data_IF_254527261925
#
_entry.id   IF_254527261925
#
_cell.length_a   1.000
_cell.length_b   1.000
_cell.length_c   1.000
_cell.angle_alpha   90.00
_cell.angle_beta   90.00
_cell.angle_gamma   90.00
#
_symmetry.space_group_name_H-M   'P 1'
#
loop_
_entity.id
_entity.type
_entity.pdbx_description
1 polymer ?
#
# COMPACT_ATOMS: atom_id res chain seq x y z
N UNK A 1 20.04 4.56 -10.37
CA UNK A 1 18.04 4.44 -10.79
C UNK A 1 17.77 5.99 -10.16
N UNK A 2 17.36 6.85 -11.20
CA UNK A 2 16.85 8.23 -11.17
C UNK A 2 15.02 8.06 -10.93
N UNK A 3 14.51 8.77 -10.21
CA UNK A 3 13.17 9.18 -9.50
C UNK A 3 12.95 10.38 -10.09
N UNK A 4 11.25 10.41 -10.56
CA UNK A 4 10.80 11.75 -11.21
C UNK A 4 9.56 12.05 -10.07
N UNK A 5 9.16 13.21 -10.15
CA UNK A 5 7.69 13.36 -9.86
C UNK A 5 6.85 13.01 -10.78
N UNK A 6 5.32 12.87 -10.19
CA UNK A 6 4.33 13.06 -11.14
C UNK A 6 3.74 13.81 -11.49
N UNK A 7 3.95 15.08 -11.29
CA UNK A 7 3.57 16.64 -11.67
C UNK A 7 4.96 17.17 -12.47
N UNK A 8 5.79 17.92 -11.54
CA UNK A 8 6.97 18.41 -12.48
C UNK A 8 8.06 17.48 -13.13
N UNK A 9 7.77 18.03 -14.69
CA UNK A 9 9.12 16.58 -15.78
C UNK A 9 10.44 17.58 -15.27
N UNK A 10 11.87 16.98 -15.16
CA UNK A 10 12.57 18.00 -15.28
C UNK A 10 13.62 16.95 -13.96
N UNK A 11 13.33 16.95 -13.04
CA UNK A 11 14.12 17.00 -11.91
C UNK A 11 14.20 15.78 -11.31
N UNK A 12 15.09 15.03 -11.25
CA UNK A 12 15.78 13.89 -10.71
C UNK A 12 15.90 14.06 -9.32
N UNK A 13 15.71 12.23 -8.59
CA UNK A 13 15.74 12.34 -7.11
C UNK A 13 16.40 10.72 -7.16
N UNK A 14 17.21 10.72 -6.21
CA UNK A 14 17.81 9.62 -5.86
C UNK A 14 17.22 8.77 -4.75
N UNK A 15 17.42 7.32 -4.80
CA UNK A 15 16.39 6.80 -3.78
C UNK A 15 16.26 7.08 -2.43
N UNK A 16 17.34 7.56 -1.90
CA UNK A 16 17.39 7.91 -0.34
C UNK A 16 16.80 9.08 0.25
N UNK A 17 16.75 9.65 -1.57
CA UNK A 17 15.49 11.28 -1.12
C UNK A 17 13.74 10.69 -1.05
N UNK A 18 13.69 9.51 -1.64
CA UNK A 18 12.14 8.78 -2.22
C UNK A 18 11.82 8.09 -1.26
N UNK A 19 12.67 7.33 -0.58
CA UNK A 19 12.92 6.53 1.12
C UNK A 19 12.71 7.77 2.03
N UNK A 20 13.53 8.54 1.95
CA UNK A 20 13.24 9.79 3.31
C UNK A 20 11.83 10.85 3.24
N UNK A 21 11.49 10.55 2.22
CA UNK A 21 10.01 11.67 1.89
C UNK A 21 8.77 10.84 1.67
N UNK A 22 7.94 12.11 2.24
CA UNK A 22 6.37 11.60 1.87
C UNK A 22 5.90 11.88 0.05
N UNK A 23 6.22 13.07 -0.06
CA UNK A 23 5.70 13.78 -1.33
C UNK A 23 7.20 14.06 -2.20
N UNK A 24 7.48 14.29 -3.41
CA UNK A 24 8.21 15.72 -4.11
C UNK A 24 7.32 16.83 -3.63
N UNK A 25 8.67 17.47 -3.66
CA UNK A 25 8.70 19.17 -3.54
C UNK A 25 7.56 20.02 -4.12
N UNK A 26 7.29 19.13 -4.68
CA UNK A 26 6.07 20.05 -6.30
C UNK A 26 4.29 19.23 -5.38
N UNK A 27 4.62 18.59 -4.47
CA UNK A 27 3.09 17.86 -4.14
C UNK A 27 2.92 16.99 -4.66
N UNK A 28 3.67 16.20 -5.83
CA UNK A 28 3.47 14.91 -6.31
C UNK A 28 4.17 13.83 -5.52
N UNK A 29 4.21 12.56 -6.56
CA UNK A 29 4.12 10.87 -6.01
C UNK A 29 5.36 10.74 -6.99
N UNK A 30 6.29 10.25 -6.38
CA UNK A 30 7.92 9.55 -6.94
C UNK A 30 7.43 7.90 -7.79
N UNK A 31 8.11 8.48 -9.16
CA UNK A 31 7.72 7.65 -9.83
C UNK A 31 9.55 7.02 -10.56
N UNK A 32 9.72 5.97 -10.85
CA UNK A 32 10.75 5.62 -11.39
C UNK A 32 10.86 6.36 -12.50
N UNK A 33 12.29 7.18 -13.05
CA UNK A 33 12.21 7.88 -14.29
C UNK A 33 12.51 6.94 -15.67
N UNK A 34 12.87 5.56 -15.28
CA UNK A 34 12.42 4.77 -16.06
C UNK A 34 12.52 3.10 -15.64
N UNK A 35 11.90 2.44 -16.55
CA UNK A 35 11.03 1.06 -15.30
C UNK A 35 12.08 0.39 -15.92
N UNK A 36 12.50 -1.01 -14.99
CA UNK A 36 13.61 -1.85 -15.32
C UNK A 36 12.87 -2.86 -15.92
N UNK A 37 13.18 -3.68 -16.71
CA UNK A 37 13.18 -4.78 -17.39
C UNK A 37 13.61 -6.24 -17.18
N UNK A 38 12.56 -7.28 -16.76
CA UNK A 38 13.67 -8.54 -17.02
C UNK A 38 13.26 -8.83 -18.61
N UNK A 39 14.73 -10.15 -19.08
CA UNK A 39 14.05 -10.24 -19.87
C UNK A 39 13.42 -11.60 -19.70
N UNK A 40 12.60 -12.98 -20.38
CA UNK A 40 12.07 -14.14 -20.40
C UNK A 40 13.19 -14.95 -19.36
N UNK A 41 14.51 -15.03 -20.01
CA UNK A 41 15.51 -15.74 -19.39
C UNK A 41 15.74 -15.17 -18.02
N UNK A 42 16.08 -13.61 -17.97
CA UNK A 42 15.64 -13.48 -16.94
C UNK A 42 14.94 -13.95 -15.54
N UNK A 43 13.73 -13.53 -16.03
CA UNK A 43 12.49 -13.99 -15.32
C UNK A 43 12.61 -15.89 -15.07
N UNK A 44 13.40 -16.75 -15.84
CA UNK A 44 13.18 -18.11 -15.54
C UNK A 44 14.33 -18.36 -14.62
N UNK A 45 14.97 -17.59 -14.02
CA UNK A 45 16.53 -17.34 -13.15
C UNK A 45 15.42 -17.13 -11.80
N UNK A 46 15.23 -16.32 -11.82
CA UNK A 46 13.85 -16.15 -10.94
C UNK A 46 12.70 -17.35 -10.00
N UNK A 47 12.62 -18.46 -10.84
CA UNK A 47 12.05 -19.61 -10.27
C UNK A 47 12.68 -20.20 -9.60
N UNK A 48 11.95 -20.79 -8.55
CA UNK A 48 12.35 -21.39 -7.31
C UNK A 48 12.80 -20.44 -6.32
N UNK A 49 13.47 -19.13 -6.29
CA UNK A 49 14.25 -18.89 -5.09
C UNK A 49 13.07 -18.58 -4.45
N UNK A 50 13.56 -18.68 -3.04
CA UNK A 50 12.91 -18.43 -2.02
C UNK A 50 12.39 -17.32 -1.99
N UNK A 51 11.45 -16.59 -1.08
CA UNK A 51 10.54 -14.99 -1.54
C UNK A 51 11.56 -14.16 -1.19
N UNK A 52 12.42 -14.27 -0.02
CA UNK A 52 13.53 -13.28 0.53
C UNK A 52 14.43 -13.40 -0.90
N UNK A 53 15.25 -13.93 -1.43
CA UNK A 53 15.98 -13.61 -2.51
C UNK A 53 15.53 -13.48 -3.53
N UNK A 54 14.22 -13.96 -4.48
CA UNK A 54 13.23 -13.19 -5.18
C UNK A 54 13.36 -11.68 -4.78
N UNK A 55 12.46 -11.62 -3.99
CA UNK A 55 12.21 -10.06 -3.32
C UNK A 55 13.90 -9.17 -3.82
N UNK A 56 14.78 -9.61 -3.42
CA UNK A 56 16.17 -8.99 -3.25
C UNK A 56 16.11 -9.00 -5.26
N UNK A 57 16.28 -9.57 -5.64
CA UNK A 57 16.89 -9.16 -7.17
C UNK A 57 15.51 -8.24 -7.70
N UNK A 58 14.09 -8.76 -7.78
CA UNK A 58 13.15 -7.69 -8.21
C UNK A 58 13.01 -6.08 -7.56
N UNK A 59 13.85 -6.08 -6.42
CA UNK A 59 13.89 -4.69 -5.68
C UNK A 59 15.25 -4.13 -6.40
N UNK A 60 16.05 -4.92 -6.28
CA UNK A 60 17.16 -4.20 -6.54
C UNK A 60 17.83 -3.14 -7.35
N UNK A 61 17.51 -3.59 -8.99
CA UNK A 61 17.10 -2.14 -9.88
C UNK A 61 16.81 -1.05 -9.65
N UNK A 62 15.68 -1.16 -8.66
CA UNK A 62 15.41 0.30 -7.89
C UNK A 62 16.23 0.81 -7.49
N UNK A 63 16.82 0.64 -6.80
CA UNK A 63 17.87 0.89 -5.35
C UNK A 63 19.22 1.87 -6.09
N UNK A 64 19.48 0.99 -7.19
CA UNK A 64 20.97 1.38 -8.09
C UNK A 64 22.04 0.99 -7.30
N UNK A 65 23.02 1.53 -7.11
CA UNK A 65 24.08 1.39 -6.19
C UNK A 65 23.78 2.58 -4.89
N UNK A 66 22.85 2.75 -4.40
CA UNK A 66 22.88 3.39 -3.11
C UNK A 66 23.25 2.19 -1.89
N UNK A 67 22.73 0.74 -2.09
CA UNK A 67 23.02 0.10 -1.22
C UNK A 67 23.70 -1.28 -1.93
N UNK A 68 25.13 -1.94 -1.11
CA UNK A 68 25.31 -2.76 -1.59
C UNK A 68 24.78 -4.00 -1.59
N UNK A 69 24.59 -5.34 -2.48
CA UNK A 69 23.98 -6.55 -2.67
C UNK A 69 23.62 -7.12 -1.17
N UNK A 70 24.53 -7.12 -0.80
CA UNK A 70 24.57 -8.16 0.47
C UNK A 70 23.87 -7.66 1.30
N UNK A 71 24.29 -6.10 1.87
CA UNK A 71 23.78 -5.51 2.87
C UNK A 71 21.80 -5.57 2.51
N UNK A 72 21.82 -5.40 1.23
CA UNK A 72 20.16 -5.12 0.59
C UNK A 72 19.86 -6.37 1.19
N UNK A 73 20.44 -7.62 0.61
CA UNK A 73 19.93 -9.23 0.75
C UNK A 73 19.49 -9.75 2.94
N UNK A 74 20.91 -8.87 3.48
CA UNK A 74 20.59 -9.09 4.74
C UNK A 74 18.76 -8.40 5.08
N UNK A 75 18.98 -7.09 4.45
CA UNK A 75 17.32 -6.20 5.30
C UNK A 75 16.34 -7.11 4.73
N UNK A 76 16.40 -7.39 2.96
CA UNK A 76 14.65 -8.11 2.84
C UNK A 76 15.00 -9.53 3.44
N UNK A 77 15.53 -10.58 4.11
CA UNK A 77 15.82 -11.54 5.25
C UNK A 77 15.16 -11.13 6.31
N UNK A 78 15.69 -10.13 7.08
CA UNK A 78 15.11 -9.81 8.25
C UNK A 78 13.82 -8.33 7.90
N UNK A 79 13.42 -8.06 6.78
CA UNK A 79 12.16 -7.76 6.60
C UNK A 79 11.11 -9.30 6.94
N UNK A 80 11.39 -10.33 6.41
CA UNK A 80 10.25 -11.10 6.06
C UNK A 80 10.87 -12.43 7.00
N UNK A 81 11.67 -12.68 7.81
CA UNK A 81 12.16 -13.57 8.91
C UNK A 81 10.43 -13.61 9.64
N UNK A 82 10.19 -12.67 10.04
CA UNK A 82 9.09 -12.54 10.92
C UNK A 82 7.99 -13.42 10.80
N UNK A 83 7.47 -13.66 9.52
CA UNK A 83 6.22 -13.64 8.76
C UNK A 83 6.37 -15.47 8.88
N UNK A 84 5.09 -15.85 9.24
CA UNK A 84 4.65 -16.92 10.06
C UNK A 84 4.95 -18.27 8.72
N UNK A 85 4.58 -17.96 7.43
CA UNK A 85 4.86 -19.24 6.60
C UNK A 85 6.25 -18.58 5.69
N UNK A 86 6.37 -19.89 6.32
CA UNK A 86 8.48 -20.64 5.42
C UNK A 86 8.05 -19.51 3.60
N UNK A 87 7.01 -19.90 3.20
CA UNK A 87 6.75 -19.33 2.04
C UNK A 87 6.45 -17.67 1.79
N UNK A 88 6.15 -17.06 2.90
CA UNK A 88 5.91 -15.20 3.17
C UNK A 88 4.62 -15.76 2.45
N UNK A 89 4.43 -15.86 1.21
CA UNK A 89 2.92 -15.24 0.34
C UNK A 89 2.71 -17.09 -0.43
N UNK A 90 1.91 -17.30 0.46
CA UNK A 90 1.76 -18.71 0.01
C UNK A 90 0.15 -18.95 -1.04
N UNK A 91 0.57 -19.92 -1.93
CA UNK A 91 -0.57 -20.07 -2.88
C UNK A 91 -1.62 -20.84 -2.30
N UNK A 92 -2.86 -21.01 -2.06
CA UNK A 92 -4.16 -21.60 -2.12
C UNK A 92 -5.07 -21.76 -3.24
N UNK A 93 -5.10 -22.89 -3.54
CA UNK A 93 -6.30 -23.34 -5.06
C UNK A 93 -7.92 -23.41 -4.47
N UNK A 94 -8.57 -22.29 -5.06
CA UNK A 94 -9.90 -22.48 -4.64
C UNK A 94 -10.77 -23.27 -5.40
N UNK A 95 -10.66 -22.80 -6.82
CA UNK A 95 -11.27 -23.55 -7.63
C UNK A 95 -10.14 -24.01 -9.24
N UNK A 96 -10.61 -24.31 -10.19
CA UNK A 96 -9.79 -24.85 -11.34
C UNK A 96 -9.46 -23.39 -12.14
N UNK A 97 -7.94 -23.24 -11.89
CA UNK A 97 -7.43 -21.90 -12.53
C UNK A 97 -7.69 -20.39 -11.39
N UNK A 98 -7.79 -21.12 -10.33
CA UNK A 98 -8.82 -19.50 -9.45
C UNK A 98 -7.62 -20.05 -8.77
N UNK A 99 -6.89 -18.99 -7.48
CA UNK A 99 -5.74 -19.20 -6.61
C UNK A 99 -6.00 -17.76 -5.73
N UNK A 100 -5.96 -18.02 -4.11
CA UNK A 100 -5.90 -17.19 -3.56
C UNK A 100 -4.13 -16.92 -2.74
N UNK A 101 -3.96 -15.44 -3.24
CA UNK A 101 -2.38 -15.40 -2.29
C UNK A 101 -2.64 -14.72 -1.31
N UNK A 102 -2.01 -15.53 -0.53
CA UNK A 102 -2.68 -15.34 1.10
C UNK A 102 -0.97 -14.39 1.46
N UNK A 103 -1.59 -12.81 1.93
CA UNK A 103 -0.25 -11.99 1.87
C UNK A 103 -0.83 -11.47 3.53
N UNK A 104 -1.40 -12.67 4.52
CA UNK A 104 -1.83 -12.09 6.02
C UNK A 104 -0.72 -13.19 6.73
N UNK A 105 0.08 -13.44 6.41
CA UNK A 105 1.42 -14.29 7.25
C UNK A 105 2.40 -13.64 8.10
N UNK A 106 2.52 -11.73 7.79
CA UNK A 106 3.19 -11.28 8.53
C UNK A 106 2.66 -10.77 10.16
N UNK A 107 3.72 -9.93 10.57
CA UNK A 107 2.99 -9.78 12.15
C UNK A 107 2.12 -8.66 12.46
N UNK A 108 1.32 -8.50 11.85
CA UNK A 108 0.17 -7.29 12.68
C UNK A 108 -0.92 -8.68 11.16
N UNK A 109 -0.66 -9.56 10.78
CA UNK A 109 -1.62 -10.13 9.54
C UNK A 109 -2.40 -9.64 8.61
N UNK A 110 -2.17 -8.74 7.87
CA UNK A 110 -2.05 -7.83 7.19
C UNK A 110 -1.27 -7.88 5.51
N UNK A 111 -1.87 -7.41 4.25
CA UNK A 111 -0.75 -7.38 2.83
C UNK A 111 0.43 -5.99 3.75
N UNK A 112 -0.31 -5.20 3.80
CA UNK A 112 0.83 -4.37 4.35
C UNK A 112 1.55 -4.41 5.27
N UNK A 113 2.09 -5.69 6.03
CA UNK A 113 3.56 -5.69 6.25
C UNK A 113 4.73 -6.12 5.65
N UNK A 114 4.37 -6.44 4.64
CA UNK A 114 5.01 -6.78 3.26
C UNK A 114 5.70 -5.11 2.77
N UNK A 115 5.09 -4.31 3.09
CA UNK A 115 5.63 -2.54 2.69
C UNK A 115 6.36 -1.90 3.91
N UNK A 116 5.62 -2.53 4.91
CA UNK A 116 6.13 -1.89 6.21
C UNK A 116 7.07 -1.97 7.00
N UNK A 117 7.66 -3.66 7.05
CA UNK A 117 8.51 -4.23 7.64
C UNK A 117 10.04 -4.17 6.94
N UNK A 118 9.92 -4.26 5.28
CA UNK A 118 11.15 -3.47 4.57
C UNK A 118 11.33 -2.74 4.96
N UNK A 119 10.24 -1.21 4.82
CA UNK A 119 10.58 0.07 4.74
C UNK A 119 11.56 0.68 6.09
N UNK A 120 10.94 -0.10 7.16
CA UNK A 120 11.67 -0.32 8.77
C UNK A 120 12.62 0.02 8.22
N UNK A 121 13.43 -1.15 8.05
CA UNK A 121 14.73 -1.90 7.95
C UNK A 121 15.89 -0.81 7.08
N UNK A 122 14.82 -0.26 5.54
CA UNK A 122 15.34 0.83 5.02
C UNK A 122 15.83 1.80 5.51
N UNK A 123 15.01 2.62 6.44
CA UNK A 123 14.91 3.86 6.97
C UNK A 123 16.04 3.04 8.48
N UNK A 124 16.01 2.73 9.11
CA UNK A 124 16.64 1.95 9.86
C UNK A 124 18.52 2.33 9.21
N UNK A 125 18.83 1.23 8.62
CA UNK A 125 20.08 1.91 7.57
C UNK A 125 20.56 3.04 7.24
N UNK A 126 19.65 3.94 6.78
CA UNK A 126 19.83 5.22 6.32
C UNK A 126 20.20 5.70 7.55
N UNK A 127 19.73 5.78 8.49
CA UNK A 127 19.25 6.84 9.58
C UNK A 127 20.92 5.83 10.32
N UNK A 128 21.45 4.84 10.57
CA UNK A 128 22.65 4.47 11.36
C UNK A 128 23.88 5.13 10.40
N UNK A 129 23.50 4.95 9.00
CA UNK A 129 24.60 6.00 8.21
C UNK A 129 24.54 7.00 8.22
N UNK A 130 23.72 7.95 8.58
CA UNK A 130 23.39 9.50 8.49
C UNK A 130 23.45 10.12 9.85
N UNK A 131 23.64 9.22 10.94
CA UNK A 131 23.61 9.45 12.20
C UNK A 131 22.16 10.83 12.95
N UNK A 132 21.35 10.65 11.76
CA UNK A 132 20.25 11.20 11.91
C UNK A 132 18.80 10.65 12.77
N UNK A 133 18.00 11.48 13.17
CA UNK A 133 16.34 11.00 13.47
C UNK A 133 15.35 11.28 12.40
N UNK A 134 14.26 10.13 12.63
CA UNK A 134 13.19 10.42 11.51
C UNK A 134 11.78 10.40 12.33
N UNK A 135 10.97 11.16 11.56
CA UNK A 135 9.48 11.28 12.48
C UNK A 135 9.11 10.78 11.18
N UNK A 136 8.13 9.52 11.35
CA UNK A 136 7.26 8.65 10.42
C UNK A 136 6.09 9.05 11.10
N UNK A 137 5.47 9.74 9.96
CA UNK A 137 4.09 10.26 9.94
C UNK A 137 3.53 9.28 9.12
N UNK A 138 1.67 8.93 9.56
CA UNK A 138 0.62 8.33 9.00
C UNK A 138 -0.42 8.01 9.60
N UNK A 139 -1.34 8.07 8.52
CA UNK A 139 -2.72 8.11 9.21
C UNK A 139 -3.58 6.61 8.33
N UNK A 140 -4.73 6.17 9.31
CA UNK A 140 -4.86 4.77 9.29
C UNK A 140 -6.13 4.44 9.83
N UNK A 141 -7.14 3.90 8.95
CA UNK A 141 -8.40 3.32 9.32
C UNK A 141 -7.91 2.07 10.70
N UNK A 142 -7.20 1.55 10.54
CA UNK A 142 -6.93 0.24 11.26
C UNK A 142 -5.62 -0.80 10.86
N UNK A 143 -5.51 -0.84 10.21
CA UNK A 143 -4.53 -2.29 9.54
C UNK A 143 -3.07 -1.63 9.46
N UNK A 144 -3.26 -0.34 8.08
CA UNK A 144 -1.38 0.01 8.12
C UNK A 144 -1.24 0.60 9.41
N UNK A 145 -1.92 1.19 10.07
CA UNK A 145 -1.40 1.45 11.37
C UNK A 145 -0.82 0.47 12.41
N UNK A 146 -1.73 -0.61 12.48
CA UNK A 146 -1.37 -1.66 12.98
C UNK A 146 0.11 -2.46 12.95
N UNK A 147 -0.41 -2.46 11.04
CA UNK A 147 1.24 -2.96 10.45
C UNK A 147 2.42 -1.75 11.19
N UNK A 148 2.32 -0.63 10.77
CA UNK A 148 3.36 0.28 10.98
C UNK A 148 3.71 0.26 12.53
N UNK A 149 3.26 0.02 13.68
CA UNK A 149 3.46 -0.27 15.10
C UNK A 149 4.11 -1.34 14.81
N UNK A 150 3.90 -2.35 14.41
CA UNK A 150 4.73 -3.83 14.20
C UNK A 150 6.03 -3.55 13.74
N UNK A 151 6.27 -2.76 12.68
CA UNK A 151 7.28 -2.80 11.60
C UNK A 151 8.09 -1.79 12.04
N UNK A 152 7.95 -0.34 12.84
CA UNK A 152 8.38 0.30 13.66
C UNK A 152 8.64 0.57 15.32
N UNK A 153 8.23 -0.42 15.67
CA UNK A 153 8.79 -0.75 17.20
C UNK A 153 9.73 -0.76 17.95
N UNK A 154 10.33 0.16 18.53
CA UNK A 154 11.62 -0.55 18.44
C UNK A 154 12.81 0.09 17.63
N UNK A 155 13.40 0.51 16.64
CA UNK A 155 13.42 0.89 15.71
C UNK A 155 14.35 2.45 16.14
N UNK A 156 15.66 2.06 15.88
CA UNK A 156 16.75 3.03 16.98
C UNK A 156 16.63 4.42 15.41
N UNK A 157 16.71 5.40 16.22
CA UNK A 157 16.37 7.07 15.29
C UNK A 157 15.25 6.90 14.93
N UNK A 158 14.10 6.49 15.41
CA UNK A 158 12.56 6.81 14.74
C UNK A 158 11.57 7.08 15.59
N UNK A 159 10.96 7.99 15.55
CA UNK A 159 9.52 8.18 16.41
C UNK A 159 8.49 8.07 14.98
N UNK A 160 7.72 7.11 15.63
CA UNK A 160 6.63 6.82 14.67
C UNK A 160 5.35 7.51 14.95
N UNK A 161 4.55 8.22 14.22
CA UNK A 161 3.19 8.72 14.65
C UNK A 161 1.97 8.35 14.00
N UNK A 162 0.92 7.59 14.58
CA UNK A 162 -0.38 7.05 13.72
C UNK A 162 -1.10 8.26 14.19
N UNK A 163 -1.80 8.97 13.13
CA UNK A 163 -2.84 9.16 13.37
C UNK A 163 -3.91 8.51 12.66
N UNK A 164 -5.28 8.58 13.46
CA UNK A 164 -6.27 7.36 13.41
C UNK A 164 -7.90 8.31 14.18
N UNK A 165 -8.52 7.95 13.52
CA UNK A 165 -10.30 9.26 13.42
C UNK A 165 -10.74 8.38 14.77
N UNK A 166 -11.24 9.44 15.52
CA UNK A 166 -12.76 9.07 16.63
C UNK A 166 -13.79 8.25 16.06
N UNK A 167 -14.11 8.52 14.85
CA UNK A 167 -15.58 7.67 14.46
C UNK A 167 -15.17 6.83 13.43
N UNK A 168 -15.52 6.28 13.20
CA UNK A 168 -15.65 5.03 11.59
C UNK A 168 -14.87 3.74 11.94
N UNK A 169 -14.29 4.03 12.95
CA UNK A 169 -12.99 2.83 12.91
C UNK A 169 -14.13 1.45 14.12
N UNK A 170 -13.59 0.33 13.60
CA UNK A 170 -14.01 -0.92 14.53
C UNK A 170 -13.07 -0.84 16.33
N UNK A 171 -14.08 -1.48 17.15
CA UNK A 171 -13.21 -1.77 18.21
C UNK A 171 -12.22 -2.61 17.96
N UNK A 172 -12.58 -3.55 17.14
CA UNK A 172 -10.96 -4.51 17.18
C UNK A 172 -9.62 -3.87 16.59
N UNK A 173 -10.26 -2.90 15.37
CA UNK A 173 -8.81 -2.06 14.74
C UNK A 173 -8.41 -0.86 15.81
N UNK A 174 -8.89 -0.48 16.66
CA UNK A 174 -8.60 0.71 17.57
C UNK A 174 -7.92 -0.23 18.82
N UNK A 175 -8.49 -1.44 19.03
CA UNK A 175 -7.83 -2.47 19.99
C UNK A 175 -6.17 -2.86 19.35
N UNK A 176 -6.42 -3.34 18.17
CA UNK A 176 -4.88 -3.26 17.66
C UNK A 176 -3.78 -2.19 17.52
N UNK A 177 -4.10 -1.27 17.73
CA UNK A 177 -3.64 0.21 17.64
C UNK A 177 -2.96 0.41 18.77
N UNK A 178 -3.72 0.13 19.85
CA UNK A 178 -3.62 0.62 21.39
C UNK A 178 -3.09 -0.50 22.33
N UNK A 179 -2.84 -1.91 21.43
CA UNK A 179 -2.30 -2.93 22.23
C UNK A 179 -0.78 -3.10 22.33
N UNK A 180 0.07 -2.25 21.46
CA UNK A 180 1.04 -2.37 20.85
C UNK A 180 2.16 -0.91 20.37
N UNK A 181 3.28 -0.75 21.77
CA UNK A 181 3.90 0.24 21.42
C UNK A 181 5.23 0.22 22.48
N UNK A 182 5.96 0.83 21.95
CA UNK A 182 7.20 1.24 22.72
C UNK A 182 6.87 2.62 22.98
N UNK A 183 8.29 3.22 23.87
CA UNK A 183 8.20 4.64 23.61
C UNK A 183 8.44 5.14 22.48
N UNK A 184 8.72 4.78 21.49
CA UNK A 184 8.68 5.32 20.10
C UNK A 184 7.65 5.59 19.03
N UNK A 185 6.40 4.60 19.60
CA UNK A 185 5.10 5.13 19.21
C UNK A 185 4.29 5.26 20.08
N UNK A 186 3.50 6.44 19.55
CA UNK A 186 2.72 7.61 19.42
C UNK A 186 1.27 7.31 18.35
N UNK A 187 0.49 7.37 19.42
CA UNK A 187 -1.32 6.83 18.58
C UNK A 187 -1.43 8.62 19.18
N UNK A 188 -2.39 8.85 18.13
CA UNK A 188 -3.05 10.42 18.37
C UNK A 188 -4.62 10.56 17.91
N UNK A 189 -5.52 10.40 18.81
CA UNK A 189 -7.03 10.03 18.00
C UNK A 189 -7.04 11.72 17.28
N UNK A 190 -7.58 12.11 16.03
CA UNK A 190 -8.14 13.05 15.64
C UNK A 190 -9.90 13.39 15.91
N UNK A 191 -10.34 14.04 16.38
CA UNK A 191 -11.81 14.19 16.48
C UNK A 191 -12.13 14.42 14.60
N UNK A 192 -12.90 13.63 14.51
CA UNK A 192 -13.09 12.99 12.67
C UNK A 192 -13.23 11.74 12.38
N UNK A 193 -13.44 11.71 11.01
CA UNK A 193 -13.81 10.09 10.33
C UNK A 193 -12.38 10.15 9.61
N UNK A 194 -12.14 9.13 9.19
CA UNK A 194 -10.74 8.98 8.39
C UNK A 194 -10.22 9.53 6.80
N UNK A 195 -11.36 10.12 6.52
CA UNK A 195 -11.08 11.15 5.36
C UNK A 195 -10.22 12.41 6.33
N UNK A 196 -10.85 13.07 7.06
CA UNK A 196 -10.41 14.18 7.86
C UNK A 196 -8.86 13.84 8.51
N UNK A 197 -8.97 12.45 8.92
CA UNK A 197 -7.47 12.36 9.27
C UNK A 197 -6.23 12.53 8.12
N UNK A 198 -7.02 11.98 6.80
CA UNK A 198 -6.48 12.00 5.77
C UNK A 198 -5.60 13.07 5.23
N UNK A 199 -6.75 14.24 5.04
CA UNK A 199 -6.66 15.54 4.65
C UNK A 199 -5.64 16.50 6.36
N UNK A 200 -5.44 15.97 7.03
CA UNK A 200 -4.75 16.55 7.74
C UNK A 200 -3.36 16.21 8.12
N UNK A 201 -3.10 14.39 8.00
CA UNK A 201 -1.63 14.15 7.80
C UNK A 201 -1.01 14.77 6.54
N UNK A 202 -2.03 14.42 5.13
CA UNK A 202 -1.57 14.90 3.81
C UNK A 202 -1.28 16.39 4.39
N UNK A 203 -1.72 17.32 4.57
CA UNK A 203 -1.40 19.28 5.42
C UNK A 203 -0.12 19.19 6.07
N UNK A 204 -0.04 18.34 6.93
CA UNK A 204 1.16 18.13 7.61
C UNK A 204 2.26 17.55 6.69
N UNK A 205 2.71 16.60 6.23
CA UNK A 205 3.43 16.12 5.08
C UNK A 205 3.51 16.91 4.14
N UNK A 206 2.80 17.55 3.32
CA UNK A 206 2.79 18.45 2.57
C UNK A 206 3.51 20.14 3.02
N UNK A 207 3.59 20.60 4.27
CA UNK A 207 3.89 21.44 4.84
C UNK A 207 5.15 21.98 5.00
N UNK A 208 5.86 23.45 5.10
CA UNK A 208 6.34 23.86 5.20
C UNK A 208 7.28 23.69 6.71
N UNK A 209 7.21 22.80 7.39
CA UNK A 209 7.55 22.79 8.82
C UNK A 209 9.07 22.86 8.96
N UNK A 210 9.68 23.20 9.87
CA UNK A 210 11.40 23.45 10.41
C UNK A 210 10.97 22.01 11.53
N UNK A 211 11.14 21.04 10.86
CA UNK A 211 11.91 19.84 11.99
C UNK A 211 13.34 19.50 12.34
N UNK A 212 13.65 19.00 12.94
CA UNK A 212 15.05 19.06 13.07
C UNK A 212 15.11 17.63 12.28
N UNK A 213 13.87 16.32 12.50
CA UNK A 213 13.89 15.52 11.70
C UNK A 213 13.47 14.82 10.62
N UNK A 214 14.36 13.93 9.25
CA UNK A 214 13.58 13.94 8.51
C UNK A 214 11.96 13.75 8.44
N UNK A 215 11.14 14.06 7.67
CA UNK A 215 9.85 13.68 7.90
C UNK A 215 9.65 12.69 6.98
N UNK A 216 9.01 11.53 6.98
CA UNK A 216 8.68 10.46 6.43
C UNK A 216 6.98 10.09 6.59
N UNK A 217 6.70 9.61 5.40
CA UNK A 217 5.11 9.36 5.43
C UNK A 217 5.51 7.40 5.15
N UNK A 218 4.21 6.86 5.96
CA UNK A 218 4.61 5.23 6.41
C UNK A 218 3.25 5.16 5.63
N UNK A 219 2.35 5.85 4.53
CA UNK A 219 1.08 5.30 3.83
C UNK A 219 1.79 4.73 2.56
N UNK A 220 0.69 4.63 1.32
CA UNK A 220 0.86 3.99 0.41
C UNK A 220 1.49 4.95 -0.93
N UNK A 221 1.79 6.42 -0.15
CA UNK A 221 2.27 7.35 -0.93
C UNK A 221 3.68 7.14 -1.29
N UNK A 222 4.23 6.63 -0.02
CA UNK A 222 5.91 6.24 -0.47
C UNK A 222 5.94 5.50 -1.30
N UNK A 223 7.15 5.30 -1.79
CA UNK A 223 7.25 4.71 -3.10
C UNK A 223 7.92 2.95 -2.74
N UNK A 224 8.18 2.76 -1.87
CA UNK A 224 8.83 2.04 -0.86
C UNK A 224 7.64 0.76 -0.78
N UNK A 225 6.91 1.24 -0.52
CA UNK A 225 5.49 0.06 -0.62
C UNK A 225 5.09 -0.11 -1.64
N UNK A 226 5.24 0.45 -2.58
CA UNK A 226 4.59 0.11 -3.97
C UNK A 226 6.00 -0.72 -4.49
N UNK A 227 6.92 -0.94 -4.06
CA UNK A 227 8.29 -1.43 -4.29
C UNK A 227 7.98 -2.60 -3.70
N UNK A 228 7.82 -3.09 -2.87
CA UNK A 228 7.66 -4.59 -1.81
C UNK A 228 6.61 -4.79 -2.08
N UNK A 229 5.11 -4.41 -2.92
CA UNK A 229 4.34 -5.08 -3.69
C UNK A 229 5.08 -6.23 -4.73
N UNK A 230 5.75 -5.39 -5.42
CA UNK A 230 6.57 -6.12 -6.49
C UNK A 230 6.72 -7.61 -6.42
N UNK A 231 7.37 -8.15 -5.39
CA UNK A 231 8.00 -8.67 -4.80
C UNK A 231 6.95 -10.50 -4.84
N UNK A 232 5.56 -10.01 -4.29
CA UNK A 232 4.62 -11.17 -4.37
C UNK A 232 3.79 -11.06 -5.79
N UNK A 233 3.91 -10.17 -6.84
CA UNK A 233 3.37 -10.17 -8.06
C UNK A 233 4.34 -11.21 -8.33
N UNK A 234 5.55 -11.09 -8.78
CA UNK A 234 6.24 -12.09 -9.15
C UNK A 234 6.56 -13.26 -8.85
N UNK A 235 7.13 -13.26 -7.37
CA UNK A 235 6.42 -15.05 -6.64
C UNK A 235 5.33 -15.15 -7.10
N UNK A 236 4.26 -14.94 -6.83
CA UNK A 236 3.24 -16.18 -7.05
C UNK A 236 2.88 -16.32 -8.60
N UNK A 237 3.71 -15.22 -10.08
CA UNK A 237 3.13 -15.36 -11.21
C UNK A 237 4.56 -16.39 -11.60
N UNK A 238 5.24 -16.44 -11.07
CA UNK A 238 6.29 -17.43 -11.09
C UNK A 238 6.27 -19.12 -10.73
N UNK A 239 5.47 -19.27 -9.32
CA UNK A 239 5.16 -20.65 -9.23
C UNK A 239 4.21 -21.22 -10.37
N UNK A 240 3.16 -19.85 -10.61
CA UNK A 240 2.24 -20.81 -11.69
C UNK A 240 2.52 -21.09 -13.22
N UNK A 241 3.79 -21.02 -13.11
CA UNK A 241 4.71 -21.23 -14.93
C UNK A 241 4.91 -19.70 -15.80
N UNK A 242 4.60 -18.47 -14.99
CA UNK A 242 5.16 -17.69 -15.65
C UNK A 242 6.93 -17.65 -15.71
N UNK A 243 7.37 -17.32 -17.05
CA UNK A 243 7.26 -16.26 -17.51
C UNK A 243 6.76 -17.13 -18.73
N UNK A 244 6.32 -18.61 -18.86
CA UNK A 244 6.34 -19.00 -20.20
C UNK A 244 4.45 -19.31 -19.93
N UNK A 245 3.85 -18.63 -19.05
CA UNK A 245 2.47 -18.92 -18.40
C UNK A 245 2.12 -17.37 -18.58
N UNK A 246 1.11 -16.89 -19.26
CA UNK A 246 0.25 -15.75 -18.41
C UNK A 246 -0.32 -16.04 -17.49
N UNK A 247 -0.90 -14.98 -16.78
CA UNK A 247 -1.39 -15.24 -15.17
C UNK A 247 -2.21 -13.94 -14.98
N UNK A 248 -3.25 -13.56 -14.76
CA UNK A 248 -4.24 -12.36 -14.27
C UNK A 248 -4.47 -12.55 -12.50
N UNK A 249 -4.62 -11.33 -12.46
CA UNK A 249 -4.42 -11.38 -10.76
C UNK A 249 -6.21 -10.16 -10.31
N UNK A 250 -6.57 -10.48 -9.02
CA UNK A 250 -7.81 -9.60 -9.12
C UNK A 250 -7.12 -9.18 -7.08
N UNK A 251 -7.03 -7.56 -7.39
CA UNK A 251 -6.83 -7.08 -6.23
C UNK A 251 -7.99 -6.27 -5.26
N UNK A 252 -8.28 -6.26 -4.16
CA UNK A 252 -9.20 -5.77 -3.25
C UNK A 252 -8.16 -4.51 -3.35
N UNK A 253 -8.93 -3.70 -3.17
CA UNK A 253 -8.31 -1.75 -3.38
C UNK A 253 -9.13 -1.25 -2.73
N UNK A 254 -8.73 0.14 -2.10
CA UNK A 254 -8.82 1.81 -1.98
C UNK A 254 -7.86 2.32 -2.77
N UNK A 255 -6.61 2.23 -2.34
CA UNK A 255 -5.75 3.20 -2.66
C UNK A 255 -4.90 3.12 -3.91
N UNK A 256 -5.39 1.55 -4.47
CA UNK A 256 -5.02 1.71 -5.83
C UNK A 256 -3.26 1.35 -5.61
N UNK A 257 -2.48 1.05 -4.45
CA UNK A 257 -1.05 1.08 -4.50
C UNK A 257 -0.74 -0.02 -5.02
N UNK A 258 -1.34 -1.32 -4.18
CA UNK A 258 -0.93 -3.05 -4.76
C UNK A 258 -1.50 -3.01 -6.22
N UNK A 259 -2.41 -2.50 -7.03
CA UNK A 259 -2.89 -2.64 -8.27
C UNK A 259 -1.89 -1.55 -9.32
N UNK A 260 -1.19 -0.47 -8.78
CA UNK A 260 -0.02 -0.26 -9.37
C UNK A 260 1.28 -1.04 -9.25
N UNK A 261 1.76 -1.45 -7.96
CA UNK A 261 2.67 -2.65 -8.27
C UNK A 261 2.32 -3.69 -9.14
N UNK A 262 1.41 -4.20 -9.17
CA UNK A 262 0.75 -4.81 -10.40
C UNK A 262 1.20 -4.52 -11.35
N UNK A 263 0.60 -3.55 -12.10
CA UNK A 263 1.06 -2.69 -13.41
C UNK A 263 2.48 -2.56 -13.52
N UNK A 264 2.99 -2.42 -12.53
CA UNK A 264 4.65 -1.70 -12.53
C UNK A 264 5.35 -3.13 -12.81
N UNK A 265 4.75 -4.28 -12.32
CA UNK A 265 5.41 -5.44 -12.75
C UNK A 265 5.17 -6.38 -14.25
N UNK A 266 3.67 -5.75 -14.52
CA UNK A 266 3.93 -6.15 -15.77
C UNK A 266 4.55 -5.45 -17.30
N UNK A 267 4.88 -4.01 -16.56
CA UNK A 267 6.04 -3.19 -17.43
C UNK A 267 7.61 -3.56 -17.02
N UNK A 268 8.39 -4.56 -16.34
CA UNK A 268 8.99 -5.04 -16.02
C UNK A 268 9.01 -6.19 -16.81
N UNK A 269 8.23 -6.95 -17.00
CA UNK A 269 7.94 -7.80 -18.48
C UNK A 269 7.51 -9.47 -17.24
N UNK A 270 6.60 -9.16 -16.61
CA UNK A 270 6.11 -10.48 -15.84
C UNK A 270 4.71 -10.73 -16.82
N UNK A 271 3.91 -11.36 -17.44
CA UNK A 271 3.54 -11.52 -18.43
C UNK A 271 1.84 -11.85 -17.74
N UNK A 272 1.33 -10.62 -17.01
CA UNK A 272 0.03 -10.42 -16.51
C UNK A 272 -0.94 -10.32 -17.79
N UNK A 273 -2.23 -10.67 -18.09
CA UNK A 273 -2.70 -10.56 -19.29
C UNK A 273 -3.95 -9.11 -18.60
N UNK A 274 -4.57 -9.25 -17.09
CA UNK A 274 -5.20 -8.60 -16.21
C UNK A 274 -4.76 -8.65 -15.45
N UNK A 275 -5.72 -7.33 -14.78
CA UNK A 275 -4.97 -6.75 -13.56
C UNK A 275 -6.93 -6.19 -13.54
N UNK A 276 -7.80 -7.16 -12.28
CA UNK A 276 -9.05 -6.68 -11.92
C UNK A 276 -9.14 -5.74 -10.91
N UNK A 277 -9.76 -4.46 -10.81
CA UNK A 277 -9.68 -3.47 -10.23
C UNK A 277 -11.21 -4.24 -8.75
N UNK A 278 -11.22 -4.36 -7.53
CA UNK A 278 -12.57 -4.93 -6.97
C UNK A 278 -12.24 -3.90 -5.66
N UNK A 279 -13.79 -3.19 -6.07
CA UNK A 279 -13.56 -2.21 -5.05
C UNK A 279 -15.23 -2.73 -4.32
N UNK A 280 -15.07 -1.92 -3.31
CA UNK A 280 -16.22 -2.59 -2.51
C UNK A 280 -17.24 -0.61 -2.76
N UNK A 281 -18.59 -0.89 -2.03
CA UNK A 281 -19.21 0.30 -2.59
C UNK A 281 -18.74 1.77 -2.49
N UNK A 282 -17.57 1.71 -2.31
CA UNK A 282 -16.91 3.22 -2.53
C UNK A 282 -15.86 2.96 -3.73
N UNK A 283 -17.04 3.28 -4.83
CA UNK A 283 -16.50 2.45 -6.29
C UNK A 283 -15.94 3.61 -7.36
N UNK A 284 -14.93 4.67 -6.50
CA UNK A 284 -14.68 5.61 -7.57
C UNK A 284 -13.71 5.42 -8.81
N UNK A 285 -12.57 3.99 -8.43
CA UNK A 285 -11.94 3.51 -9.50
C UNK A 285 -13.02 2.71 -10.72
N UNK A 286 -13.92 1.96 -10.07
CA UNK A 286 -14.61 1.48 -10.81
C UNK A 286 -15.54 2.25 -11.92
N UNK A 287 -15.74 3.29 -11.61
CA UNK A 287 -16.75 4.24 -12.36
C UNK A 287 -16.04 5.14 -12.97
N UNK A 288 -14.35 5.04 -13.07
CA UNK A 288 -13.51 5.73 -13.61
C UNK A 288 -13.02 4.68 -14.91
N UNK A 289 -12.80 3.28 -14.43
CA UNK A 289 -12.83 2.20 -15.70
C UNK A 289 -14.19 2.16 -16.36
N UNK A 290 -15.38 2.21 -15.76
CA UNK A 290 -16.87 2.39 -16.57
C UNK A 290 -16.90 3.38 -17.60
N UNK A 291 -16.94 4.51 -17.26
CA UNK A 291 -17.89 5.49 -17.52
C UNK A 291 -16.31 6.81 -18.12
N UNK A 292 -14.88 6.75 -17.50
CA UNK A 292 -13.95 7.32 -17.42
C UNK A 292 -14.19 8.94 -16.69
N UNK A 293 -15.12 8.58 -15.42
CA UNK A 293 -15.38 9.35 -14.55
C UNK A 293 -14.16 9.52 -13.64
N UNK A 294 -13.77 10.11 -12.79
CA UNK A 294 -13.12 9.99 -11.27
C UNK A 294 -13.53 10.94 -10.58
N UNK A 295 -14.12 10.80 -9.65
CA UNK A 295 -14.76 11.91 -8.45
C UNK A 295 -15.16 11.84 -7.09
N UNK A 296 -14.35 12.86 -6.44
CA UNK A 296 -14.79 12.39 -5.12
C UNK A 296 -16.34 12.28 -4.72
N UNK A 297 -16.24 11.49 -3.95
CA UNK A 297 -17.57 11.10 -3.20
C UNK A 297 -17.27 11.30 -1.90
N UNK A 298 -18.75 11.19 -0.73
CA UNK A 298 -19.05 10.63 0.25
C UNK A 298 -18.63 9.19 0.53
N UNK A 299 -17.96 8.74 1.67
CA UNK A 299 -17.65 7.88 2.01
C UNK A 299 -18.37 6.92 2.25
N UNK A 300 -19.36 5.58 2.24
CA UNK A 300 -20.21 4.94 2.75
C UNK A 300 -19.48 3.69 3.47
N UNK A 301 -20.08 4.02 4.65
CA UNK A 301 -19.58 3.01 5.38
C UNK A 301 -19.66 1.41 4.87
N UNK A 302 -18.79 0.42 4.86
CA UNK A 302 -19.36 -0.98 4.29
C UNK A 302 -18.36 -2.02 5.62
N UNK A 303 -18.61 -3.37 5.61
CA UNK A 303 -17.99 -4.38 6.20
C UNK A 303 -15.99 -4.56 5.67
N UNK A 304 -15.71 -3.49 5.06
CA UNK A 304 -14.41 -3.59 4.54
C UNK A 304 -13.94 -2.04 4.96
N UNK A 305 -13.78 -1.28 6.16
CA UNK A 305 -13.53 -0.33 6.63
C UNK A 305 -12.09 -0.16 5.46
N UNK A 306 -11.00 -1.17 5.59
CA UNK A 306 -9.87 -0.99 4.76
C UNK A 306 -9.89 -0.46 3.56
N UNK A 307 -10.75 -0.78 2.85
CA UNK A 307 -11.23 -0.21 1.32
C UNK A 307 -11.76 1.41 0.98
N UNK A 308 -12.17 1.86 2.13
CA UNK A 308 -13.72 2.84 2.35
C UNK A 308 -12.57 3.93 2.16
N UNK A 309 -12.53 4.56 0.96
CA UNK A 309 -11.71 5.46 0.22
C UNK A 309 -12.22 6.16 -0.62
N UNK A 310 -12.23 7.39 -0.81
CA UNK A 310 -13.41 8.62 -1.30
C UNK A 310 -12.07 8.73 -2.25
N UNK A 311 -10.84 9.36 -2.34
CA UNK A 311 -9.91 9.51 -3.37
C UNK A 311 -8.86 8.31 -3.69
N UNK A 312 -8.56 7.52 -4.36
CA UNK A 312 -6.77 6.37 -4.32
C UNK A 312 -5.73 7.67 -4.52
N UNK A 313 -5.21 7.19 -3.51
CA UNK A 313 -3.77 8.08 -3.45
C UNK A 313 -2.68 7.82 -4.03
N UNK A 314 -2.68 6.72 -4.99
CA UNK A 314 -1.86 5.99 -6.02
C UNK A 314 -2.67 6.36 -7.08
N UNK A 315 -4.05 7.03 -7.17
CA UNK A 315 -4.88 7.11 -8.88
C UNK A 315 -3.36 8.30 -9.56
N UNK A 316 -3.22 8.97 -9.15
CA UNK A 316 -1.71 10.25 -9.44
C UNK A 316 -0.71 9.82 -10.78
N UNK A 317 -0.57 8.07 -9.56
CA UNK A 317 0.35 7.15 -10.25
C UNK A 317 -0.04 6.46 -11.55
N UNK A 318 -1.16 6.17 -12.04
CA UNK A 318 -2.14 5.55 -12.62
C UNK A 318 -1.76 6.47 -13.81
N UNK A 319 -2.68 8.06 -13.54
CA UNK A 319 -2.42 9.04 -14.28
C UNK A 319 -1.05 9.63 -14.90
N UNK A 320 -0.25 9.51 -14.42
CA UNK A 320 1.26 9.59 -15.13
C UNK A 320 1.35 8.89 -16.11
N UNK A 321 1.14 7.29 -15.99
CA UNK A 321 1.29 6.06 -16.67
C UNK A 321 0.78 6.20 -17.72
N UNK A 322 -0.84 6.28 -17.74
CA UNK A 322 -1.05 6.60 -19.30
C UNK A 322 -1.30 7.93 -19.76
N UNK A 323 -0.77 8.79 -19.41
CA UNK A 323 -0.37 9.70 -19.91
C UNK A 323 1.42 9.85 -20.42
N UNK A 324 1.95 8.91 -20.64
CA UNK A 324 3.20 8.70 -20.72
C UNK A 324 4.23 9.53 -20.23
N UNK A 325 3.69 9.78 -19.39
CA UNK A 325 4.57 10.74 -18.14
C UNK A 325 4.91 12.21 -17.91
N UNK A 326 3.64 12.92 -18.96
CA UNK A 326 2.84 14.10 -18.73
C UNK A 326 2.96 14.68 -17.80
N UNK A 327 3.84 14.76 -16.72
CA UNK A 327 3.55 15.56 -15.18
C UNK A 327 2.64 16.85 -15.01
N UNK A 328 2.45 17.90 -16.62
CA UNK A 328 2.19 19.30 -16.60
C UNK A 328 0.55 18.45 -16.37
N UNK A 329 0.01 17.70 -17.30
CA UNK A 329 -1.57 17.17 -17.62
C UNK A 329 -1.85 16.32 -15.93
N UNK A 330 -0.88 15.83 -15.30
CA UNK A 330 -0.96 15.26 -14.08
C UNK A 330 -1.48 16.53 -12.98
N UNK A 331 -0.48 17.19 -12.89
CA UNK A 331 -0.56 18.40 -12.34
C UNK A 331 -2.16 19.16 -12.55
N UNK A 332 -2.63 19.49 -13.47
CA UNK A 332 -3.78 19.93 -14.10
C UNK A 332 -5.17 18.78 -13.56
N UNK A 333 -5.01 17.82 -13.91
CA UNK A 333 -5.89 17.06 -13.51
C UNK A 333 -5.67 17.18 -11.62
N UNK A 334 -4.79 16.69 -10.97
CA UNK A 334 -4.86 16.82 -9.40
C UNK A 334 -5.94 18.36 -8.76
N UNK A 335 -4.86 19.75 -9.92
CA UNK A 335 -6.23 20.71 -9.25
C UNK A 335 -7.28 20.51 -9.56
N UNK A 336 -7.62 20.04 -10.71
CA UNK A 336 -9.33 19.80 -11.14
C UNK A 336 -9.73 19.03 -10.38
N UNK A 337 -9.28 17.83 -9.60
CA UNK A 337 -9.69 17.04 -8.20
C UNK A 337 -10.28 18.11 -7.50
N UNK A 338 -9.17 18.79 -6.86
CA UNK A 338 -9.07 19.91 -5.28
C UNK A 338 -10.22 20.57 -5.97
N UNK A 339 -10.74 21.09 -7.13
CA UNK A 339 -11.37 22.16 -7.13
C UNK A 339 -12.98 22.02 -7.74
N UNK A 340 -12.81 20.89 -8.38
CA UNK A 340 -13.77 20.65 -9.29
C UNK A 340 -14.68 19.12 -8.77
N UNK A 341 -13.88 18.71 -7.92
CA UNK A 341 -14.12 17.42 -7.29
C UNK A 341 -13.83 16.13 -8.02
N UNK A 342 -13.88 16.34 -9.29
CA UNK A 342 -13.75 15.43 -10.28
C UNK A 342 -12.47 15.19 -11.75
N UNK A 343 -12.18 14.33 -12.46
CA UNK A 343 -11.20 13.94 -13.30
C UNK A 343 -12.12 13.21 -14.42
N UNK A 344 -11.78 13.76 -15.90
CA UNK A 344 -11.53 13.00 -16.53
C UNK A 344 -10.63 13.18 -17.84
N UNK A 345 -9.98 11.94 -18.74
CA UNK A 345 -8.90 11.96 -19.06
C UNK A 345 -9.92 11.86 -20.69
N UNK A 346 -8.96 12.60 -21.61
CA UNK A 346 -8.82 11.73 -23.14
C UNK A 346 -9.51 10.67 -23.37
N UNK A 347 -10.83 10.33 -24.59
CA UNK A 347 -10.54 9.13 -24.88
C UNK A 347 -9.55 8.12 -24.87
N UNK A 348 -8.52 8.08 -25.71
CA UNK A 348 -7.08 7.29 -25.84
C UNK A 348 -6.54 7.06 -24.66
N UNK A 349 -6.63 8.33 -24.04
CA UNK A 349 -5.40 7.63 -22.47
C UNK A 349 -5.92 7.03 -21.26
N UNK A 350 -7.72 7.38 -21.53
CA UNK A 350 -8.89 6.36 -20.58
C UNK A 350 -8.68 5.00 -21.24
N UNK A 351 -8.25 4.71 -22.25
CA UNK A 351 -8.91 3.67 -23.25
C UNK A 351 -7.37 2.91 -23.13
N UNK A 352 -6.00 3.47 -22.67
CA UNK A 352 -5.14 2.79 -22.21
C UNK A 352 -4.90 2.21 -20.83
N UNK A 353 -5.92 2.79 -20.16
CA UNK A 353 -5.90 2.26 -18.38
C UNK A 353 -6.54 0.40 -18.92
N UNK A 354 -8.06 1.12 -19.77
CA UNK A 354 -8.96 -0.50 -20.34
C UNK A 354 -8.40 -1.58 -20.88
N UNK A 355 -6.80 -1.45 -21.46
CA UNK A 355 -6.54 -2.28 -22.17
C UNK A 355 -6.23 -3.64 -21.43
N UNK A 356 -5.48 -2.90 -20.15
CA UNK A 356 -4.96 -4.25 -18.70
C UNK A 356 -5.88 -4.23 -17.51
N UNK A 357 -6.45 -2.98 -17.03
CA UNK A 357 -7.45 -2.95 -16.03
C UNK A 357 -9.36 -3.74 -16.42
N UNK A 358 -9.78 -4.37 -16.01
CA UNK A 358 -11.40 -3.94 -15.82
C UNK A 358 -11.58 -4.00 -13.93
N UNK A 359 -12.52 -4.10 -13.89
CA UNK A 359 -13.12 -3.48 -12.59
C UNK A 359 -14.56 -3.96 -12.02
N UNK A 360 -15.13 -4.02 -11.29
CA UNK A 360 -16.51 -4.68 -9.90
C UNK A 360 -16.49 -3.71 -9.75
N UNK A 361 -17.12 -3.24 -8.97
CA UNK A 361 -17.58 -3.32 -7.34
C UNK A 361 -18.71 -3.80 -7.13
N UNK A 362 -18.45 -4.38 -5.70
CA UNK A 362 -18.94 -5.39 -5.03
C UNK A 362 -20.07 -4.48 -3.59
N UNK A 363 -21.11 -5.07 -3.33
CA UNK A 363 -21.58 -4.37 -2.45
C UNK A 363 -21.50 -5.54 -1.41
N UNK A 364 -21.82 -5.68 0.22
CA UNK A 364 -21.90 -6.11 1.59
C UNK A 364 -22.52 -7.61 1.32
N UNK A 365 -23.44 -7.45 0.85
CA UNK A 365 -24.48 -8.52 0.54
C UNK A 365 -24.15 -9.53 -0.38
N UNK A 366 -23.21 -9.30 -1.53
CA UNK A 366 -22.49 -10.14 -2.40
C UNK A 366 -21.07 -10.87 -1.82
N UNK A 367 -20.45 -9.97 -1.16
CA UNK A 367 -19.19 -10.27 -0.48
C UNK A 367 -19.63 -11.34 0.36
N UNK A 368 -20.39 -11.17 1.20
CA UNK A 368 -20.90 -12.91 2.49
C UNK A 368 -21.41 -13.74 1.84
N UNK A 369 -22.11 -13.62 0.70
CA UNK A 369 -22.62 -14.73 -0.77
C UNK A 369 -21.50 -15.06 -0.93
N UNK A 370 -20.05 -14.78 -1.43
CA UNK A 370 -18.74 -15.26 -2.00
C UNK A 370 -18.42 -15.86 -0.68
N UNK A 371 -18.11 -15.51 0.52
CA UNK A 371 -17.37 -15.79 2.00
C UNK A 371 -17.91 -17.38 1.75
N UNK A 372 -19.10 -17.69 1.57
CA UNK A 372 -20.50 -18.64 1.94
C UNK A 372 -19.64 -19.78 0.54
N UNK A 373 -20.00 -19.20 -0.75
CA UNK A 373 -19.75 -19.81 -2.09
C UNK A 373 -18.44 -21.07 -2.25
N UNK A 374 -17.47 -19.99 -1.53
CA UNK A 374 -15.73 -20.30 -1.63
C UNK A 374 -15.86 -21.42 -0.60
N UNK A 375 -16.44 -21.07 0.82
CA UNK A 375 -16.37 -21.66 2.07
C UNK A 375 -16.92 -23.37 1.28
N UNK A 376 -18.07 -23.43 1.13
CA UNK A 376 -18.78 -24.38 0.38
C UNK A 376 -17.99 -25.78 -0.57
N UNK A 377 -17.48 -24.42 -1.51
CA UNK A 377 -16.73 -25.19 -2.92
C UNK A 377 -15.53 -25.95 -1.92
N UNK A 378 -14.43 -24.93 -1.11
CA UNK A 378 -13.08 -24.93 -0.98
C UNK A 378 -12.94 -25.50 0.25
N UNK A 379 -13.55 -25.51 0.84
CA UNK A 379 -13.59 -25.71 2.81
C UNK A 379 -12.35 -24.34 3.24
N UNK A 380 -12.48 -23.37 2.23
CA UNK A 380 -10.93 -22.03 2.42
C UNK A 380 -11.95 -21.29 3.29
N UNK A 381 -11.88 -20.81 4.42
CA UNK A 381 -12.78 -19.30 4.94
C UNK A 381 -11.54 -17.73 4.22
N UNK A 382 -12.46 -17.49 3.57
CA UNK A 382 -11.66 -15.95 3.36
C UNK A 382 -12.46 -14.72 3.91
N UNK A 383 -11.48 -13.72 4.15
CA UNK A 383 -11.68 -12.28 4.55
C UNK A 383 -12.94 -11.96 3.73
N UNK A 384 -13.89 -10.82 4.11
CA UNK A 384 -14.42 -10.13 3.29
C UNK A 384 -13.81 -8.93 2.05
N UNK A 385 -12.78 -8.51 2.20
CA UNK A 385 -11.79 -7.78 1.06
C UNK A 385 -11.39 -9.10 0.16
N UNK A 386 -11.34 -10.06 0.65
CA UNK A 386 -10.71 -11.44 -0.22
C UNK A 386 -11.97 -11.79 -1.19
N UNK A 387 -12.83 -11.54 -0.28
CA UNK A 387 -14.69 -12.37 -0.93
C UNK A 387 -14.91 -11.22 -2.50
N UNK A 388 -14.27 -10.26 -1.92
CA UNK A 388 -14.73 -8.97 -2.66
C UNK A 388 -14.11 -9.46 -4.01
N UNK A 389 -12.44 -9.51 -3.80
CA UNK A 389 -11.70 -10.03 -5.16
C UNK A 389 -11.92 -10.74 -5.50
N UNK A 390 -12.19 -12.40 -5.27
CA UNK A 390 -13.32 -13.17 -5.62
C UNK A 390 -14.28 -12.79 -6.74
N UNK A 391 -15.06 -12.73 -6.09
CA UNK A 391 -16.42 -12.16 -6.84
C UNK A 391 -16.06 -11.10 -8.10
N UNK A 392 -15.28 -10.25 -8.09
CA UNK A 392 -14.94 -9.60 -9.01
C UNK A 392 -13.86 -10.02 -10.18
N UNK A 393 -13.37 -11.26 -9.57
CA UNK A 393 -12.62 -12.00 -10.46
C UNK A 393 -12.98 -12.96 -11.53
N UNK A 394 -14.34 -13.67 -10.66
CA UNK A 394 -15.36 -14.54 -11.73
C UNK A 394 -16.26 -13.71 -12.69
N UNK A 395 -16.92 -12.39 -12.26
CA UNK A 395 -17.53 -11.56 -13.02
C UNK A 395 -16.75 -11.04 -14.21
N UNK A 396 -15.23 -11.13 -13.77
CA UNK A 396 -14.72 -10.18 -14.87
C UNK A 396 -13.26 -10.81 -15.48
N UNK A 397 -12.88 -11.96 -15.28
CA UNK A 397 -11.87 -13.09 -15.82
C UNK A 397 -12.52 -12.94 -17.51
N UNK A 398 -11.00 -12.47 -18.15
CA UNK A 398 -11.85 -12.82 -19.59
C UNK A 398 -10.85 -13.75 -20.28
N UNK A 399 -10.45 -14.85 -19.18
CA UNK A 399 -10.38 -15.59 -20.39
C UNK A 399 -10.27 -17.30 -18.65
N UNK A 400 -10.74 -18.25 -18.78
CA UNK A 400 -11.21 -19.28 -17.75
C UNK A 400 -9.39 -20.26 -17.85
N UNK A 401 -8.94 -20.20 -18.50
CA UNK A 401 -7.42 -20.75 -18.70
C UNK A 401 -6.19 -19.92 -18.36
N UNK A 402 -6.62 -18.75 -18.12
CA UNK A 402 -5.78 -18.09 -17.24
C UNK A 402 -5.33 -18.33 -16.18
N UNK A 403 -4.77 -18.61 -14.95
CA UNK A 403 -4.70 -18.23 -13.40
C UNK A 403 -5.19 -17.25 -13.04
N UNK A 404 -5.80 -17.23 -12.27
CA UNK A 404 -6.90 -15.87 -11.63
C UNK A 404 -5.86 -16.15 -10.05
N UNK A 405 -5.28 -15.13 -10.14
CA UNK A 405 -4.52 -14.78 -8.34
C UNK A 405 -5.30 -13.51 -8.33
N UNK A 406 -6.06 -14.24 -6.77
CA UNK A 406 -6.59 -13.24 -5.89
C UNK A 406 -6.26 -12.84 -4.54
N UNK A 407 -5.83 -11.85 -4.71
CA UNK A 407 -4.78 -11.34 -3.08
C UNK A 407 -5.48 -11.16 -2.12
N UNK A 408 -5.52 -12.08 -1.31
CA UNK A 408 -6.07 -12.05 0.26
C UNK A 408 -4.99 -11.32 1.19
N UNK A 409 -5.57 -9.97 1.51
CA UNK A 409 -5.13 -8.92 2.35
C UNK A 409 -4.88 -8.88 3.90
N UNK A 410 -5.97 -9.59 4.23
CA UNK A 410 -6.22 -9.64 5.46
C UNK A 410 -6.42 -11.02 5.86
N UNK A 411 -6.20 -11.66 6.98
CA UNK A 411 -6.61 -12.61 7.82
C UNK A 411 -7.88 -12.93 8.48
N UNK A 412 -8.63 -13.86 7.98
CA UNK A 412 -10.11 -14.04 8.29
C UNK A 412 -10.70 -13.76 9.91
N UNK A 413 -9.98 -14.61 10.63
CA UNK A 413 -9.41 -13.98 12.34
C UNK A 413 -9.38 -12.49 12.91
N UNK A 414 -9.22 -11.75 11.88
CA UNK A 414 -9.12 -10.38 12.25
C UNK A 414 -10.42 -9.84 11.82
N UNK A 415 -11.48 -10.47 12.83
CA UNK A 415 -12.64 -9.49 12.97
C UNK A 415 -13.06 -9.05 14.37
N UNK A 416 -14.08 -8.50 14.72
CA UNK A 416 -14.46 -8.34 16.05
C UNK A 416 -14.82 -9.21 16.99
N UNK A 417 -14.62 -10.28 16.64
CA UNK A 417 -15.21 -11.51 17.59
C UNK A 417 -14.33 -12.30 18.09
N UNK A 418 -12.54 -12.19 17.42
CA UNK A 418 -11.73 -12.49 17.64
C UNK A 418 -10.66 -12.02 18.64
N UNK A 419 -10.47 -10.99 19.32
CA UNK A 419 -9.84 -9.22 19.79
C UNK A 419 -10.45 -9.42 21.18
N UNK A 420 -11.40 -9.82 21.65
CA UNK A 420 -11.59 -9.73 23.13
C UNK A 420 -11.17 -9.56 24.42
N UNK A 421 -9.55 -10.11 24.26
CA UNK A 421 -8.52 -9.89 25.82
C UNK A 421 -7.39 -8.85 25.52
N UNK A 422 -7.51 -7.52 24.44
CA UNK A 422 -6.33 -6.77 25.26
C UNK A 422 -6.66 -5.78 25.75
N UNK A 423 -5.68 -5.41 26.20
CA UNK A 423 -5.75 -4.21 27.19
C UNK A 423 -5.83 -2.66 26.35
N UNK A 424 -7.02 -2.05 26.74
CA UNK A 424 -6.52 -0.80 26.16
C UNK A 424 -5.52 0.41 26.73
N UNK A 425 -4.70 1.02 26.20
CA UNK A 425 -3.98 1.92 26.48
C UNK A 425 -4.41 3.03 26.41
N UNK A 426 -3.86 4.34 26.53
CA UNK A 426 -4.36 5.51 26.68
C UNK A 426 -3.67 6.49 25.45
N UNK A 427 -4.94 6.87 24.60
CA UNK A 427 -4.23 7.56 23.32
C UNK A 427 -4.47 8.71 23.44
N UNK A 428 -3.40 9.94 22.60
CA UNK A 428 -4.08 11.14 22.76
C UNK A 428 -4.83 11.71 22.00
N UNK A 429 -5.82 12.29 22.49
CA UNK A 429 -6.84 13.42 21.34
C UNK A 429 -6.22 14.27 21.29
N UNK A 430 -6.71 14.85 19.57
CA UNK A 430 -6.18 15.97 19.19
C UNK A 430 -7.47 16.35 18.57
N UNK A 431 -7.88 18.00 17.90
CA UNK A 431 -8.83 18.25 17.33
C UNK A 431 -8.68 17.99 15.85
N UNK A 432 -9.49 18.37 15.10
CA UNK A 432 -8.92 17.94 13.72
C UNK A 432 -8.60 19.74 13.03
N UNK A 433 -7.55 19.87 13.61
CA UNK A 433 -6.30 21.39 13.41
C UNK A 433 -5.00 21.21 13.01
N UNK A 434 -5.32 21.54 11.81
CA UNK A 434 -3.30 20.91 11.81
C UNK A 434 -2.31 22.24 12.72
N UNK A 435 -2.85 22.79 13.45
CA UNK A 435 -1.69 24.22 14.32
C UNK A 435 -1.88 23.25 15.77
N UNK A 436 -2.94 22.22 15.79
CA UNK A 436 -2.92 21.72 17.10
C UNK A 436 -1.71 20.27 17.07
N UNK A 437 -2.10 19.96 15.68
CA UNK A 437 -0.80 18.84 15.23
C UNK A 437 0.89 19.28 15.58
N UNK A 438 0.73 20.15 14.48
CA UNK A 438 1.76 21.11 14.65
C UNK A 438 2.54 21.16 15.76
N UNK A 439 1.73 21.54 16.69
CA UNK A 439 2.04 22.20 18.25
C UNK A 439 3.01 20.94 18.92
N UNK A 440 1.50 19.59 19.13
CA UNK A 440 2.09 18.65 19.14
C UNK A 440 3.54 17.64 19.28
N UNK A 441 3.66 17.87 17.76
CA UNK A 441 4.84 17.72 17.52
C UNK A 441 6.07 17.97 17.72
N UNK A 442 5.92 19.78 17.70
CA UNK A 442 7.09 20.39 18.02
C UNK A 442 7.31 20.38 19.67
N UNK A 443 6.16 20.16 20.36
CA UNK A 443 6.37 19.89 21.96
C UNK A 443 7.35 18.51 22.78
N UNK A 444 6.79 17.71 21.11
CA UNK A 444 7.14 16.59 21.70
C UNK A 444 8.97 16.16 21.30
N UNK A 445 9.46 17.04 20.69
CA UNK A 445 10.54 17.36 19.63
C UNK A 445 11.47 17.98 21.04
N UNK A 446 11.02 18.38 21.82
CA UNK A 446 11.56 19.85 22.72
C UNK A 446 11.71 18.37 24.30
N UNK A 447 10.57 17.40 24.45
CA UNK A 447 10.94 16.58 25.67
C UNK A 447 11.60 15.67 25.37
N UNK A 448 12.28 15.68 24.02
CA UNK A 448 13.15 14.60 23.81
C UNK A 448 14.79 15.18 23.94
N UNK A 449 14.76 16.44 23.96
CA UNK A 449 16.35 17.09 24.25
C UNK A 449 16.31 17.15 25.70
N UNK A 450 15.41 17.68 26.66
CA UNK A 450 15.10 17.59 27.74
C UNK A 450 15.85 16.07 28.66
N UNK A 451 15.72 15.00 27.83
CA UNK A 451 16.12 13.80 28.27
C UNK A 451 16.83 12.88 28.55
N UNK A 452 17.95 13.98 27.23
CA UNK A 452 19.62 13.36 26.94
C UNK A 452 20.26 14.25 27.53
N UNK A 453 20.02 15.24 28.18
CA UNK A 453 21.26 16.01 29.03
C UNK A 453 20.97 15.50 30.49
#
# INVERSE_FOLDING_TARGET
MNYVSTRTPGKTYAFSEVLMGAYAPDGGLFVPGKMPRFTEQALSRLEWLPFHELACQVISPFLGDWIPREQLSRIVEQAYCGFKSRAVAPLYQTATHEWVLELFHGPASVYQDFGLQLMARLIEYTLSKRGKEALVVGCTGGDTGAAAIKAFNGVQGVTLVVLHPSRGMTQAHRRRLLSTGQANVINIEVDGDYADCHRLCEKFLKGSHRTRKSLISFNSVNWVRVLAHLSFFFYSALQLGAPKREVAFSVPTGNFGALYAGYVAREMGLPIRQLIVATNANAGLHEFLQNNLYRRHEIRATQTPCMNVSVASNFERLQWSVLNGCGNKVARNMERLEEDGRIQLEQDEWLQARKLFDSLAVEDADAFNSIHEVFVQSGYLVSPPTAIGLRAARVSRRSLLIPMICLATTHPSISDAGLQRLSDRSCISIPNDITALVQFIDDLSKDTESRSL
#
